data_IF_307845390334
#
_entry.id   IF_307845390334
#
_cell.length_a   1.000
_cell.length_b   1.000
_cell.length_c   1.000
_cell.angle_alpha   90.00
_cell.angle_beta   90.00
_cell.angle_gamma   90.00
#
_symmetry.space_group_name_H-M   'P 1'
#
loop_
_entity.id
_entity.type
_entity.pdbx_description
1 polymer ?
#
# COMPACT_ATOMS: atom_id res chain seq x y z
N UNK A 1 5.60 -0.77 -19.62
CA UNK A 1 6.88 -0.47 -20.63
C UNK A 1 7.27 -1.12 -22.30
N UNK A 2 7.42 -0.42 -23.12
CA UNK A 2 8.35 -1.21 -24.24
C UNK A 2 10.11 -1.13 -23.74
N UNK A 3 11.27 -1.85 -24.15
CA UNK A 3 12.40 -2.05 -24.45
C UNK A 3 12.92 -2.93 -23.27
N UNK A 4 14.54 -3.15 -23.15
CA UNK A 4 14.61 -4.16 -22.05
C UNK A 4 15.76 -3.29 -21.15
N UNK A 5 15.35 -1.71 -20.91
CA UNK A 5 15.62 -1.42 -19.55
C UNK A 5 17.54 -0.88 -19.97
N UNK A 6 18.03 -1.14 -20.89
CA UNK A 6 19.47 -1.12 -21.33
C UNK A 6 19.95 0.40 -21.76
N UNK A 7 21.15 0.71 -21.40
CA UNK A 7 21.44 2.21 -21.98
C UNK A 7 21.45 2.03 -23.52
N UNK A 8 21.10 1.02 -24.57
CA UNK A 8 20.88 0.62 -26.08
C UNK A 8 19.38 0.67 -26.39
N UNK A 9 18.96 0.20 -25.46
CA UNK A 9 16.94 0.00 -25.45
C UNK A 9 16.57 0.19 -23.88
N UNK A 10 16.69 1.36 -23.77
CA UNK A 10 15.93 1.96 -22.23
C UNK A 10 14.27 1.27 -22.33
N UNK A 11 13.85 1.33 -21.00
CA UNK A 11 12.20 1.82 -21.31
C UNK A 11 11.83 2.74 -21.69
N UNK A 12 10.56 2.61 -22.37
CA UNK A 12 9.86 3.71 -22.36
C UNK A 12 8.70 3.64 -21.47
N UNK A 13 8.59 4.96 -21.20
CA UNK A 13 7.69 5.19 -20.14
C UNK A 13 6.70 6.03 -21.22
N UNK A 14 5.19 5.43 -21.14
CA UNK A 14 4.02 5.99 -21.88
C UNK A 14 2.86 6.27 -21.46
N UNK A 15 2.74 6.12 -20.18
CA UNK A 15 1.82 7.04 -19.11
C UNK A 15 2.10 6.56 -17.40
N UNK A 16 1.21 7.19 -16.36
CA UNK A 16 1.17 6.95 -15.52
C UNK A 16 1.56 5.38 -14.80
N UNK A 17 1.16 4.27 -15.43
CA UNK A 17 1.23 2.57 -14.82
C UNK A 17 2.98 2.73 -15.13
N UNK A 18 2.92 2.88 -16.06
CA UNK A 18 4.85 2.74 -16.71
C UNK A 18 5.21 3.95 -15.78
N UNK A 19 5.58 4.87 -15.56
CA UNK A 19 5.95 6.08 -14.46
C UNK A 19 5.78 5.27 -13.00
N UNK A 20 5.00 4.46 -12.51
CA UNK A 20 5.13 3.53 -11.07
C UNK A 20 5.83 2.50 -11.21
N UNK A 21 5.49 2.05 -12.05
CA UNK A 21 6.44 0.60 -12.27
C UNK A 21 8.39 0.63 -12.83
N UNK A 22 8.78 1.55 -12.73
CA UNK A 22 10.38 1.94 -12.26
C UNK A 22 10.51 1.35 -11.13
N UNK A 23 9.96 1.37 -9.83
CA UNK A 23 9.81 0.91 -8.71
C UNK A 23 10.70 -0.83 -8.87
N UNK A 24 10.02 -0.97 -9.65
CA UNK A 24 10.73 -2.60 -9.86
C UNK A 24 11.53 -3.00 -10.76
N UNK A 25 12.56 -1.76 -11.10
CA UNK A 25 13.78 -2.22 -11.87
C UNK A 25 14.25 -0.56 -11.38
N UNK A 26 14.78 -0.47 -10.47
CA UNK A 26 15.34 0.72 -10.04
C UNK A 26 16.86 1.29 -10.45
N UNK A 27 17.42 0.32 -11.03
CA UNK A 27 18.65 0.42 -12.27
C UNK A 27 19.02 0.55 -13.20
N UNK A 28 17.87 0.44 -13.96
CA UNK A 28 17.39 0.39 -15.52
C UNK A 28 17.75 2.04 -16.19
N UNK A 29 17.37 1.70 -17.67
CA UNK A 29 17.66 2.97 -18.27
C UNK A 29 15.96 3.24 -18.34
N UNK A 30 15.53 4.18 -18.86
CA UNK A 30 14.18 5.15 -18.71
C UNK A 30 14.19 6.18 -19.43
N UNK A 31 13.76 6.40 -20.81
CA UNK A 31 13.07 7.36 -21.34
C UNK A 31 11.88 8.03 -21.16
N UNK A 32 11.28 8.76 -21.10
CA UNK A 32 9.86 9.15 -21.46
C UNK A 32 9.41 8.90 -23.25
N UNK A 33 8.73 8.63 -23.18
CA UNK A 33 8.26 8.99 -24.71
C UNK A 33 7.07 9.46 -25.33
N UNK A 34 6.59 10.86 -24.40
CA UNK A 34 5.54 11.85 -24.57
C UNK A 34 5.63 12.59 -23.01
N UNK A 35 4.60 13.55 -23.62
CA UNK A 35 4.21 14.04 -22.03
C UNK A 35 3.55 13.14 -21.26
N UNK A 36 3.30 13.09 -20.06
CA UNK A 36 2.09 11.90 -19.25
C UNK A 36 1.32 13.19 -18.15
N UNK A 37 0.22 12.83 -18.68
CA UNK A 37 -0.65 13.26 -17.76
C UNK A 37 -0.74 12.18 -16.26
N UNK A 38 -0.64 13.10 -15.28
CA UNK A 38 -0.65 12.25 -13.47
C UNK A 38 -2.28 12.31 -13.18
N UNK A 39 -2.59 13.08 -13.55
CA UNK A 39 -3.80 13.49 -13.11
C UNK A 39 -4.61 12.16 -12.26
N UNK A 40 -4.70 11.13 -12.56
CA UNK A 40 -4.86 10.04 -12.37
C UNK A 40 -4.66 9.29 -10.85
N UNK A 41 -3.44 9.86 -10.63
CA UNK A 41 -2.62 9.42 -9.51
C UNK A 41 -3.56 9.84 -7.83
N UNK A 42 -3.77 11.34 -8.39
CA UNK A 42 -4.67 11.88 -7.57
C UNK A 42 -6.06 10.78 -6.66
N UNK A 43 -6.43 9.85 -7.76
CA UNK A 43 -7.05 8.62 -7.28
C UNK A 43 -6.72 7.58 -6.80
N UNK A 44 -4.94 7.33 -5.88
CA UNK A 44 -4.16 6.06 -6.32
C UNK A 44 -3.96 5.76 -4.66
N UNK A 45 -3.81 4.66 -4.16
CA UNK A 45 -2.59 4.21 -2.72
C UNK A 45 -3.42 4.66 -1.77
N UNK A 46 -4.78 4.91 -1.97
CA UNK A 46 -5.08 5.21 -0.28
C UNK A 46 -5.57 4.30 0.90
N UNK A 47 -5.11 4.33 1.92
CA UNK A 47 -6.09 4.07 3.20
C UNK A 47 -7.66 4.20 2.86
N UNK A 48 -8.45 3.21 3.09
CA UNK A 48 -9.67 3.92 2.82
C UNK A 48 -10.64 3.25 4.62
N UNK A 49 -9.64 2.59 5.25
CA UNK A 49 -10.46 1.79 6.61
C UNK A 49 -9.23 1.42 7.13
N UNK A 50 -9.11 1.34 8.54
CA UNK A 50 -8.38 1.12 8.94
C UNK A 50 -8.54 0.49 10.75
N UNK A 51 -7.77 -0.14 11.56
CA UNK A 51 -7.46 -0.15 12.54
C UNK A 51 -6.24 -0.55 13.33
N UNK A 52 -5.40 0.35 13.95
CA UNK A 52 -4.21 -0.02 13.83
C UNK A 52 -4.00 0.27 15.52
N UNK A 53 -4.98 0.29 16.83
CA UNK A 53 -4.91 0.62 17.82
C UNK A 53 -3.98 -0.80 18.61
N UNK A 54 -3.48 -0.49 19.79
CA UNK A 54 -2.41 -1.20 20.51
C UNK A 54 -3.32 -2.82 20.93
N UNK A 55 -3.63 -3.33 19.96
CA UNK A 55 -4.35 -4.63 20.46
C UNK A 55 -4.04 -5.31 21.36
N UNK A 56 -4.52 -5.99 22.31
CA UNK A 56 -4.59 -6.87 23.44
C UNK A 56 -4.41 -8.49 23.41
N UNK A 57 -4.74 -8.93 22.24
CA UNK A 57 -4.83 -10.62 21.97
C UNK A 57 -4.85 -11.15 20.86
N UNK A 58 -4.39 -12.21 20.38
CA UNK A 58 -4.29 -12.54 19.24
C UNK A 58 -5.80 -13.82 18.55
N UNK A 59 -6.09 -13.42 17.77
CA UNK A 59 -7.31 -14.89 17.33
C UNK A 59 -6.38 -15.93 16.37
N UNK A 60 -5.91 -16.95 16.64
CA UNK A 60 -6.00 -18.01 16.20
C UNK A 60 -6.24 -18.17 14.92
N UNK A 61 -6.05 -18.32 13.36
CA UNK A 61 -6.71 -19.28 12.47
C UNK A 61 -6.24 -20.36 11.64
N UNK A 62 -6.74 -21.42 11.88
CA UNK A 62 -5.79 -22.67 11.40
C UNK A 62 -7.34 -23.54 10.42
N UNK A 63 -7.12 -24.72 9.77
CA UNK A 63 -7.48 -25.28 9.49
C UNK A 63 -9.08 -24.67 9.35
N UNK A 64 -10.44 -25.32 9.45
CA UNK A 64 -11.77 -24.75 9.31
C UNK A 64 -12.22 -23.90 10.42
N UNK A 65 -11.02 -23.09 11.16
CA UNK A 65 -11.28 -22.42 12.31
C UNK A 65 -10.79 -20.77 11.61
N UNK A 66 -12.00 -19.73 10.99
CA UNK A 66 -11.61 -19.07 9.73
C UNK A 66 -11.64 -17.87 10.91
N UNK A 67 -11.35 -16.83 10.33
CA UNK A 67 -11.52 -15.43 10.90
C UNK A 67 -11.58 -14.48 10.01
N UNK A 68 -12.59 -13.36 10.49
CA UNK A 68 -12.74 -11.98 9.73
C UNK A 68 -13.16 -11.36 10.77
N UNK A 69 -12.48 -10.21 9.78
CA UNK A 69 -12.68 -8.72 10.67
C UNK A 69 -13.83 -7.95 9.36
N UNK A 70 -15.18 -7.47 9.80
CA UNK A 70 -16.45 -7.20 9.01
C UNK A 70 -15.97 -5.43 8.91
N UNK A 71 -16.13 -4.66 7.88
CA UNK A 71 -15.56 -3.06 7.56
C UNK A 71 -16.80 -2.78 6.88
N UNK A 72 -17.06 -1.42 6.92
CA UNK A 72 -18.04 -0.64 6.38
C UNK A 72 -17.24 0.72 5.73
N UNK A 73 -16.62 0.54 4.50
CA UNK A 73 -15.87 1.52 3.80
C UNK A 73 -16.54 2.79 3.48
N UNK A 74 -15.90 3.74 4.13
CA UNK A 74 -16.54 5.16 4.22
C UNK A 74 -16.77 5.80 2.80
N UNK A 75 -16.29 5.35 1.67
CA UNK A 75 -16.54 5.83 0.50
C UNK A 75 -16.33 4.55 -1.12
N UNK A 76 -16.64 4.52 -2.12
CA UNK A 76 -16.76 3.16 -3.23
C UNK A 76 -15.17 3.49 -3.21
N UNK A 77 -14.80 2.46 -3.83
CA UNK A 77 -13.14 2.42 -4.08
C UNK A 77 -13.17 0.90 -4.43
N UNK A 78 -12.09 0.40 -5.47
CA UNK A 78 -12.19 -0.44 -5.61
C UNK A 78 -10.36 -1.50 -4.84
N UNK A 79 -10.99 -2.11 -4.03
CA UNK A 79 -9.79 -2.79 -2.94
C UNK A 79 -8.37 -3.68 -3.82
N UNK A 80 -7.73 -3.00 -3.22
CA UNK A 80 -6.48 -3.74 -4.03
C UNK A 80 -5.39 -4.63 -2.85
N UNK A 81 -5.58 -4.35 -2.35
CA UNK A 81 -4.63 -4.84 -0.23
C UNK A 81 -5.43 -4.58 0.29
N UNK A 82 -5.04 -5.85 1.08
CA UNK A 82 -5.07 -5.56 2.60
C UNK A 82 -4.45 -5.92 3.47
N UNK A 83 -3.62 -5.15 4.48
CA UNK A 83 -2.76 -5.19 5.42
C UNK A 83 -3.25 -5.75 6.92
N UNK A 84 -2.84 -6.68 7.39
CA UNK A 84 -3.02 -7.48 8.70
C UNK A 84 -1.67 -6.88 9.35
N UNK A 85 -1.91 -6.90 10.63
CA UNK A 85 -0.80 -7.30 12.20
C UNK A 85 -1.02 -8.90 12.60
N UNK A 86 0.08 -9.50 12.14
CA UNK A 86 0.24 -10.53 12.62
C UNK A 86 1.28 -11.48 12.74
N UNK A 87 1.44 -12.83 13.55
CA UNK A 87 2.47 -13.08 13.68
C UNK A 87 2.35 -14.93 13.25
N UNK A 88 3.24 -15.81 13.12
CA UNK A 88 2.43 -17.46 13.20
C UNK A 88 3.23 -18.35 15.10
N UNK A 89 2.86 -19.00 14.37
CA UNK A 89 2.94 -20.34 15.69
C UNK A 89 3.27 -21.51 14.60
N UNK A 90 4.30 -21.88 14.93
CA UNK A 90 5.10 -23.30 14.11
C UNK A 90 4.77 -22.74 12.38
N UNK A 91 4.80 -23.61 11.65
CA UNK A 91 4.26 -23.30 10.29
C UNK A 91 3.28 -23.29 9.88
N UNK A 92 2.09 -22.48 9.83
CA UNK A 92 0.63 -22.22 8.68
C UNK A 92 0.67 -22.45 7.66
N UNK A 93 1.78 -22.73 7.30
CA UNK A 93 1.72 -22.39 5.48
C UNK A 93 0.93 -21.77 4.97
N UNK A 94 0.22 -21.50 3.61
CA UNK A 94 -0.65 -20.38 2.87
C UNK A 94 -1.32 -20.22 3.59
N UNK A 95 -1.48 -18.59 3.45
CA UNK A 95 -2.48 -17.63 4.12
C UNK A 95 -3.30 -17.07 3.08
N UNK A 96 -4.30 -17.23 3.29
CA UNK A 96 -5.44 -17.09 1.71
C UNK A 96 -6.17 -15.79 2.69
N UNK A 97 -6.03 -14.68 2.10
CA UNK A 97 -6.69 -13.48 2.21
C UNK A 97 -7.90 -13.09 1.60
N UNK A 98 -9.48 -12.97 2.19
CA UNK A 98 -10.13 -12.87 0.55
C UNK A 98 -11.18 -11.34 1.74
N UNK A 99 -11.93 -10.89 0.35
CA UNK A 99 -12.69 -9.65 0.52
C UNK A 99 -14.25 -10.74 -0.33
N UNK A 100 -15.12 -10.49 0.89
CA UNK A 100 -16.44 -11.20 0.95
C UNK A 100 -17.72 -10.13 1.09
N UNK A 101 -18.80 -10.51 0.68
CA UNK A 101 -19.85 -9.43 1.08
C UNK A 101 -20.16 -10.05 2.30
N UNK A 102 -21.27 -9.54 2.84
CA UNK A 102 -21.95 -9.45 4.08
C UNK A 102 -23.64 -9.99 3.85
N UNK A 103 -24.10 -10.96 4.64
CA UNK A 103 -25.60 -11.19 4.62
C UNK A 103 -26.16 -10.09 5.57
N UNK A 104 -26.92 -10.55 5.50
CA UNK A 104 -28.30 -9.64 6.38
C UNK A 104 -27.91 -9.44 7.89
N UNK A 105 -27.17 -10.32 8.28
CA UNK A 105 -26.65 -10.18 9.60
C UNK A 105 -25.67 -9.55 9.94
N UNK A 106 -24.57 -9.11 8.55
CA UNK A 106 -23.71 -8.70 8.49
C UNK A 106 -22.57 -9.80 8.86
N UNK A 107 -22.68 -11.04 8.29
CA UNK A 107 -21.86 -12.21 8.52
C UNK A 107 -21.01 -12.46 7.55
N UNK A 108 -20.03 -12.98 6.86
CA UNK A 108 -19.62 -13.35 5.78
C UNK A 108 -20.03 -14.02 4.93
N UNK A 109 -20.34 -13.92 3.62
CA UNK A 109 -21.51 -14.78 2.73
C UNK A 109 -19.91 -16.15 2.10
N UNK A 110 -20.82 -17.13 0.98
CA UNK A 110 -20.02 -17.86 1.07
C UNK A 110 -18.72 -17.37 -0.19
N UNK A 111 -19.46 -16.77 -1.22
CA UNK A 111 -18.41 -16.53 -2.44
C UNK A 111 -17.02 -15.33 -2.04
N UNK A 112 -15.74 -15.36 -2.58
CA UNK A 112 -15.18 -14.71 -2.52
C UNK A 112 -15.10 -13.73 -3.42
N UNK A 113 -15.16 -12.11 -3.51
CA UNK A 113 -15.34 -10.86 -4.21
C UNK A 113 -13.90 -10.99 -4.40
N UNK A 114 -12.75 -10.91 -4.08
CA UNK A 114 -11.13 -10.91 -4.32
C UNK A 114 -10.26 -11.74 -3.46
N UNK A 115 -8.98 -12.00 -3.73
CA UNK A 115 -8.18 -12.50 -3.01
C UNK A 115 -7.16 -12.68 -3.15
N UNK A 116 -6.23 -12.84 -2.14
CA UNK A 116 -4.47 -13.00 -1.95
C UNK A 116 -3.77 -14.19 -1.27
N UNK A 117 -2.78 -14.31 -1.55
CA UNK A 117 -2.07 -15.37 -0.60
C UNK A 117 -0.67 -14.95 -0.80
N UNK A 118 -0.39 -15.10 0.95
CA UNK A 118 1.11 -14.89 1.44
C UNK A 118 1.99 -16.33 2.04
N UNK A 119 2.94 -16.93 1.73
CA UNK A 119 3.38 -17.31 2.96
C UNK A 119 3.39 -17.15 4.18
N UNK A 120 2.74 -18.11 4.73
CA UNK A 120 2.47 -18.15 6.24
C UNK A 120 3.72 -17.98 7.09
N UNK A 121 4.82 -18.90 6.41
CA UNK A 121 6.05 -19.52 7.26
C UNK A 121 6.80 -18.32 7.54
N UNK A 122 7.06 -17.44 6.71
CA UNK A 122 7.72 -16.21 6.84
C UNK A 122 7.61 -15.33 7.68
N UNK A 123 6.27 -15.59 8.28
CA UNK A 123 5.67 -14.44 9.86
C UNK A 123 6.74 -14.24 10.56
N UNK A 124 6.81 -13.42 11.14
CA UNK A 124 7.44 -12.96 12.60
C UNK A 124 6.96 -14.47 13.37
N UNK A 125 7.99 -15.44 14.32
CA UNK A 125 6.95 -16.15 15.25
C UNK A 125 6.99 -15.49 16.37
N UNK A 126 5.88 -16.29 17.31
CA UNK A 126 5.50 -16.21 18.90
C UNK A 126 6.39 -16.59 19.85
N UNK A 127 7.51 -16.82 19.15
CA UNK A 127 8.84 -16.49 20.00
C UNK A 127 8.91 -15.55 20.63
N UNK A 128 9.18 -14.69 22.59
CA UNK A 128 9.40 -13.57 22.39
C UNK A 128 8.32 -12.77 22.65
N UNK A 129 7.10 -12.61 22.69
CA UNK A 129 5.85 -11.67 22.75
C UNK A 129 6.17 -10.33 21.66
N UNK A 130 6.29 -10.45 20.53
CA UNK A 130 6.68 -9.56 19.60
C UNK A 130 4.85 -9.12 19.17
N UNK A 131 4.15 -7.83 18.80
CA UNK A 131 2.70 -7.80 18.79
C UNK A 131 2.28 -8.43 17.33
N UNK A 132 3.29 -9.10 16.40
CA UNK A 132 3.03 -9.38 15.20
C UNK A 132 4.13 -8.29 14.37
N UNK A 133 4.02 -8.93 12.89
CA UNK A 133 4.58 -8.01 11.98
C UNK A 133 3.37 -7.14 11.35
N UNK A 134 3.28 -6.59 10.47
CA UNK A 134 2.77 -5.43 9.51
C UNK A 134 2.74 -6.32 8.55
N UNK A 135 1.74 -6.73 7.53
CA UNK A 135 2.18 -7.67 6.07
C UNK A 135 0.76 -7.06 5.51
N UNK A 136 1.66 -6.83 4.66
CA UNK A 136 0.47 -6.00 3.06
C UNK A 136 0.44 -7.23 2.12
N UNK A 137 -0.78 -7.70 1.61
CA UNK A 137 -1.36 -8.80 0.46
C UNK A 137 -1.74 -8.53 -0.06
N UNK A 138 -1.53 -8.74 -1.82
CA UNK A 138 -2.66 -8.18 -2.69
C UNK A 138 -3.37 -9.04 -3.18
N UNK A 139 -5.00 -8.15 -3.54
CA UNK A 139 -5.60 -9.13 -4.11
C UNK A 139 -5.93 -9.47 -5.13
N UNK A 140 -4.84 -9.41 -5.83
CA UNK A 140 -4.78 -9.82 -7.41
C UNK A 140 -5.25 -8.46 -8.09
N UNK A 141 -6.25 -8.37 -8.94
CA UNK A 141 -7.04 -7.44 -9.69
C UNK A 141 -7.90 -6.73 -8.75
N UNK A 142 -8.23 -6.91 -7.34
CA UNK A 142 -9.02 -5.99 -6.60
C UNK A 142 -10.52 -6.22 -6.93
N UNK A 143 -11.37 -5.98 -6.14
CA UNK A 143 -12.88 -5.68 -6.37
C UNK A 143 -13.51 -4.35 -6.24
N UNK A 144 -14.60 -4.00 -6.83
CA UNK A 144 -15.34 -2.41 -6.30
C UNK A 144 -16.15 -2.39 -4.94
N UNK A 145 -15.69 -1.67 -4.55
CA UNK A 145 -16.36 -2.07 -3.20
C UNK A 145 -17.31 -0.57 -3.28
N UNK A 146 -18.58 -0.29 -2.32
CA UNK A 146 -19.53 0.36 -2.34
C UNK A 146 -19.26 1.07 -0.95
N UNK A 147 -19.29 2.32 -1.53
CA UNK A 147 -19.03 3.53 0.42
C UNK A 147 -20.36 2.80 1.42
N UNK A 148 -20.35 2.44 2.35
CA UNK A 148 -21.22 2.33 3.21
C UNK A 148 -22.07 0.96 3.54
N UNK A 149 -21.69 0.15 2.78
CA UNK A 149 -22.06 -1.34 2.70
C UNK A 149 -20.86 -1.84 3.33
N UNK A 150 -21.51 -2.79 4.11
CA UNK A 150 -20.51 -3.99 5.00
C UNK A 150 -20.38 -5.28 4.30
N UNK A 151 -18.50 -4.92 4.60
CA UNK A 151 -17.75 -6.66 3.87
C UNK A 151 -17.31 -6.85 4.45
N UNK A 152 -16.20 -8.66 4.84
CA UNK A 152 -15.96 -8.93 5.34
C UNK A 152 -14.03 -9.78 4.89
N UNK A 153 -13.11 -8.93 5.19
CA UNK A 153 -11.77 -9.66 5.63
C UNK A 153 -11.60 -10.93 5.93
N UNK A 154 -12.12 -11.80 5.40
CA UNK A 154 -11.21 -13.46 5.70
C UNK A 154 -10.29 -13.97 5.39
N UNK A 155 -9.78 -14.07 7.09
CA UNK A 155 -8.44 -14.66 6.74
C UNK A 155 -8.16 -16.51 7.22
N UNK A 156 -7.68 -17.27 6.17
CA UNK A 156 -7.89 -18.98 6.05
C UNK A 156 -6.68 -19.67 5.92
N UNK A 157 -6.14 -20.47 6.63
CA UNK A 157 -4.91 -21.08 6.97
C UNK A 157 -5.10 -22.57 6.98
N UNK A 158 -5.40 -23.58 5.87
CA UNK A 158 -6.25 -24.82 5.28
C UNK A 158 -5.50 -25.86 5.82
N UNK A 159 -4.41 -25.65 5.82
CA UNK A 159 -3.05 -26.62 6.37
C UNK A 159 -2.72 -26.05 7.62
N UNK A 160 -3.39 -25.24 8.43
CA UNK A 160 -2.89 -25.18 9.94
C UNK A 160 -3.50 -26.46 10.81
N UNK A 161 -2.91 -25.87 11.99
CA UNK A 161 -3.35 -26.79 13.14
C UNK A 161 -3.09 -26.15 14.40
N UNK A 162 -3.54 -26.70 15.76
CA UNK A 162 -3.29 -25.99 16.71
C UNK A 162 -1.77 -25.69 17.28
N UNK A 163 -0.80 -26.49 16.60
CA UNK A 163 0.60 -26.41 16.86
C UNK A 163 1.17 -25.33 15.41
N UNK A 164 0.21 -25.17 14.50
CA UNK A 164 0.94 -24.65 13.37
C UNK A 164 -0.27 -23.70 12.56
N UNK A 165 -0.24 -22.09 13.39
CA UNK A 165 -1.16 -21.33 12.90
C UNK A 165 -0.56 -19.89 12.78
N UNK A 166 -1.98 -19.01 12.05
CA UNK A 166 -1.28 -17.78 12.24
C UNK A 166 -2.48 -16.96 13.16
N UNK A 167 -1.54 -15.92 13.77
CA UNK A 167 -2.38 -15.59 14.94
C UNK A 167 -2.57 -13.73 14.73
N UNK A 168 -3.50 -13.59 13.80
CA UNK A 168 -4.45 -12.24 13.83
C UNK A 168 -4.27 -11.64 14.77
N UNK A 169 -3.77 -9.81 15.28
CA UNK A 169 -3.65 -9.17 16.41
C UNK A 169 -5.17 -8.45 16.50
N UNK A 170 -5.34 -8.89 18.37
CA UNK A 170 -7.00 -8.73 18.17
C UNK A 170 -7.00 -7.93 19.22
N UNK A 171 -7.56 -6.51 19.55
CA UNK A 171 -7.87 -5.85 20.96
C UNK A 171 -9.44 -6.30 21.09
N UNK A 172 -9.69 -6.88 22.19
CA UNK A 172 -11.04 -7.49 23.28
C UNK A 172 -10.76 -6.83 23.99
N UNK A 173 -10.07 -5.53 24.51
CA UNK A 173 -9.71 -5.43 26.08
C UNK A 173 -10.64 -3.41 26.07
N UNK A 174 -10.38 -3.10 24.78
CA UNK A 174 -11.05 -1.70 24.43
C UNK A 174 -11.39 -1.45 22.92
N UNK A 175 -11.97 -2.22 22.14
CA UNK A 175 -12.17 -1.70 20.67
C UNK A 175 -12.54 -1.00 20.74
N UNK A 176 -12.35 -0.03 19.71
CA UNK A 176 -13.23 1.44 19.23
C UNK A 176 -13.48 1.30 17.45
N UNK A 177 -13.56 0.14 17.09
CA UNK A 177 -13.53 0.63 15.60
C UNK A 177 -14.70 -0.15 15.50
N UNK A 178 -16.27 0.57 14.97
CA UNK A 178 -17.31 0.73 15.27
C UNK A 178 -17.65 0.57 13.56
N UNK A 179 -17.03 0.28 12.28
CA UNK A 179 -17.09 -0.35 11.11
C UNK A 179 -17.64 -1.42 10.90
N UNK A 180 -17.29 -2.56 11.89
CA UNK A 180 -17.63 -4.01 11.89
C UNK A 180 -17.26 -4.61 13.62
N UNK A 181 -17.09 -5.93 13.44
CA UNK A 181 -16.95 -7.18 14.23
C UNK A 181 -16.08 -7.82 13.86
N UNK A 182 -15.29 -8.51 14.77
CA UNK A 182 -14.64 -9.77 14.38
C UNK A 182 -16.07 -11.24 13.90
N UNK A 183 -15.58 -11.67 13.09
CA UNK A 183 -16.55 -13.07 13.14
C UNK A 183 -16.02 -14.14 13.29
N UNK A 184 -16.15 -15.51 13.73
CA UNK A 184 -15.59 -16.78 13.58
C UNK A 184 -16.26 -17.41 13.07
N UNK A 185 -16.01 -18.18 12.13
CA UNK A 185 -16.56 -19.50 11.89
C UNK A 185 -15.31 -20.90 12.43
N UNK A 186 -16.26 -22.06 12.81
CA UNK A 186 -15.42 -23.35 13.15
C UNK A 186 -15.60 -24.33 11.82
N UNK A 187 -15.94 -24.17 11.14
CA UNK A 187 -17.18 -24.94 10.13
C UNK A 187 -16.08 -23.76 8.59
N UNK A 188 -15.22 -23.99 8.62
CA UNK A 188 -15.12 -23.38 7.33
C UNK A 188 -16.28 -22.47 6.29
N UNK A 189 -16.85 -21.38 7.09
CA UNK A 189 -17.31 -20.70 6.73
C UNK A 189 -19.10 -20.82 6.46
N UNK A 190 -19.42 -22.40 7.01
CA UNK A 190 -20.75 -22.28 6.98
C UNK A 190 -21.79 -21.59 7.98
N UNK A 191 -20.65 -21.50 9.34
CA UNK A 191 -21.40 -20.72 10.09
C UNK A 191 -20.51 -19.53 11.09
N UNK A 192 -21.10 -18.19 10.98
CA UNK A 192 -20.52 -17.32 12.05
C UNK A 192 -21.18 -16.68 12.91
N UNK A 193 -20.15 -16.65 14.19
CA UNK A 193 -20.24 -16.66 15.42
C UNK A 193 -20.13 -14.89 15.42
N UNK A 194 -20.47 -13.97 15.62
CA UNK A 194 -20.26 -12.39 16.07
C UNK A 194 -19.84 -12.31 17.08
N UNK A 195 -19.03 -11.41 17.21
CA UNK A 195 -18.04 -10.62 18.45
C UNK A 195 -18.30 -9.05 18.58
N UNK A 196 -19.02 -8.63 18.87
CA UNK A 196 -19.41 -7.29 18.36
C UNK A 196 -18.39 -6.19 19.97
N UNK A 197 -17.55 -6.54 20.17
CA UNK A 197 -16.59 -6.31 21.27
C UNK A 197 -15.30 -6.63 21.14
N UNK A 198 -15.19 -6.90 19.75
CA UNK A 198 -14.27 -7.53 19.25
C UNK A 198 -13.45 -6.91 18.17
N UNK A 199 -12.16 -6.36 18.26
CA UNK A 199 -11.70 -5.73 16.63
C UNK A 199 -10.18 -6.37 16.55
N UNK A 200 -10.03 -6.83 15.16
CA UNK A 200 -8.91 -7.27 14.55
C UNK A 200 -8.02 -5.81 13.89
N UNK A 201 -6.84 -6.18 14.23
CA UNK A 201 -5.66 -5.02 13.31
C UNK A 201 -5.77 -5.04 11.71
N UNK A 202 -5.78 -4.06 11.20
CA UNK A 202 -6.24 -3.84 9.54
C UNK A 202 -5.85 -2.56 9.19
N UNK A 203 -5.72 -2.89 7.52
CA UNK A 203 -5.95 -1.56 7.14
C UNK A 203 -6.09 -2.62 5.52
N UNK A 204 -6.90 -1.50 5.11
CA UNK A 204 -7.78 -1.64 3.57
C UNK A 204 -7.32 -0.61 2.77
N UNK A 205 -6.63 -1.15 1.22
CA UNK A 205 -5.88 0.12 0.47
C UNK A 205 -6.77 -0.36 -1.23
N UNK A 206 -6.74 0.68 -1.82
CA UNK A 206 -7.49 0.76 -3.00
C UNK A 206 -7.05 1.52 -3.79
N UNK A 207 -7.88 1.84 -4.93
CA UNK A 207 -7.44 2.82 -6.13
C UNK A 207 -9.13 3.24 -6.06
N UNK A 208 -9.01 5.16 -5.89
CA UNK A 208 -10.11 5.91 -5.96
C UNK A 208 -10.22 7.21 -5.10
N UNK A 209 -9.22 6.97 -3.92
CA UNK A 209 -8.77 7.90 -2.99
C UNK A 209 -7.31 8.53 -2.72
N UNK A 210 -7.36 9.66 -1.69
CA UNK A 210 -6.60 10.85 -2.24
C UNK A 210 -4.69 10.64 -1.50
N UNK A 211 -4.73 9.79 -2.05
CA UNK A 211 -2.68 9.59 -1.14
C UNK A 211 -2.09 9.78 -2.14
N UNK A 212 -2.38 9.75 -3.76
CA UNK A 212 -1.48 9.77 -4.87
C UNK A 212 -0.73 8.80 -5.22
N UNK A 213 0.30 9.37 -5.93
CA UNK A 213 2.08 8.56 -6.56
C UNK A 213 2.44 7.85 -5.52
N UNK A 214 2.92 7.00 -5.31
CA UNK A 214 4.14 6.27 -4.36
C UNK A 214 5.35 6.58 -4.94
N UNK A 215 6.32 7.18 -4.26
CA UNK A 215 7.52 8.22 -4.34
C UNK A 215 8.45 6.66 -4.99
N UNK A 216 9.59 6.84 -6.26
CA UNK A 216 10.07 5.87 -6.49
C UNK A 216 11.54 5.63 -5.53
N UNK A 217 11.75 4.54 -5.28
CA UNK A 217 13.11 4.12 -4.51
C UNK A 217 12.36 4.50 -2.82
N UNK A 218 12.89 3.27 -2.21
CA UNK A 218 12.40 3.82 -0.48
C UNK A 218 13.39 3.05 0.03
N UNK A 219 13.33 3.13 1.29
CA UNK A 219 14.05 2.32 2.13
C UNK A 219 13.95 0.62 2.52
N UNK A 220 13.71 -0.03 1.95
CA UNK A 220 13.00 -1.41 1.42
C UNK A 220 13.14 -1.80 0.89
N UNK A 221 13.51 -1.03 -0.79
CA UNK A 221 13.37 -1.65 -1.98
C UNK A 221 14.85 -0.69 -2.67
N UNK A 222 15.32 0.59 -2.33
CA UNK A 222 16.80 0.83 -2.56
C UNK A 222 16.26 1.88 -2.72
N UNK A 223 17.49 2.57 -3.42
CA UNK A 223 17.17 4.03 -3.87
C UNK A 223 17.40 3.73 -5.66
N UNK A 224 16.98 5.12 -6.29
CA UNK A 224 16.97 4.57 -7.83
C UNK A 224 18.74 5.11 -8.13
N UNK A 225 18.87 4.09 -8.86
CA UNK A 225 20.52 3.84 -9.39
C UNK A 225 20.12 4.19 -10.74
N UNK A 226 19.52 4.15 -11.53
CA UNK A 226 19.02 3.62 -13.30
C UNK A 226 19.49 5.22 -13.74
N UNK A 227 18.95 5.49 -14.76
CA UNK A 227 18.85 6.63 -15.45
C UNK A 227 17.28 7.15 -16.21
N UNK A 228 17.12 8.14 -15.70
CA UNK A 228 15.43 8.80 -16.28
C UNK A 228 16.35 9.87 -16.94
N UNK A 229 15.36 9.64 -18.78
CA UNK A 229 15.97 10.83 -19.56
C UNK A 229 14.47 11.58 -19.66
N UNK A 230 14.13 12.27 -19.36
CA UNK A 230 12.65 13.27 -19.81
C UNK A 230 12.72 13.52 -21.22
N UNK A 231 13.30 13.51 -22.16
CA UNK A 231 13.76 14.07 -23.82
C UNK A 231 13.49 15.20 -23.36
N UNK A 232 13.07 16.05 -22.69
CA UNK A 232 12.17 17.42 -22.95
C UNK A 232 10.79 17.45 -22.51
N UNK A 233 10.30 15.97 -22.45
CA UNK A 233 8.72 15.62 -22.23
C UNK A 233 8.10 16.59 -20.55
N UNK A 234 7.34 16.21 -19.99
CA UNK A 234 6.59 16.70 -18.82
C UNK A 234 6.05 16.13 -18.56
N UNK A 235 5.58 15.72 -17.29
CA UNK A 235 4.75 15.43 -16.34
C UNK A 235 3.88 15.64 -15.40
N UNK A 236 2.52 15.83 -15.98
CA UNK A 236 1.22 16.94 -15.54
C UNK A 236 0.89 16.51 -14.59
N UNK A 237 0.30 17.66 -13.09
CA UNK A 237 -0.78 17.12 -12.53
C UNK A 237 -0.46 15.85 -11.73
N UNK A 238 0.58 15.56 -11.31
CA UNK A 238 1.68 14.90 -10.12
C UNK A 238 1.02 14.89 -8.95
N UNK A 239 0.12 13.95 -8.26
CA UNK A 239 -0.61 13.91 -7.48
C UNK A 239 0.40 12.84 -6.03
N UNK A 240 0.66 13.60 -5.19
CA UNK A 240 1.52 12.70 -4.10
C UNK A 240 0.96 13.35 -2.59
N UNK A 241 0.65 12.60 -1.76
CA UNK A 241 -0.18 13.02 -0.41
C UNK A 241 0.32 11.93 0.56
N UNK A 242 1.44 12.36 1.17
CA UNK A 242 2.37 11.35 2.33
C UNK A 242 2.76 12.49 3.57
N UNK A 243 1.32 12.95 4.09
CA UNK A 243 1.74 13.74 5.78
C UNK A 243 2.74 12.82 7.15
N UNK A 244 3.27 13.31 7.46
CA UNK A 244 3.63 12.97 8.78
C UNK A 244 2.70 12.03 9.80
N UNK A 245 2.90 10.34 9.87
CA UNK A 245 1.68 9.99 10.60
C UNK A 245 1.94 8.69 10.44
N UNK A 246 3.01 7.97 9.38
CA UNK A 246 3.05 6.55 9.43
C UNK A 246 4.44 6.62 8.67
N UNK A 247 5.31 5.95 8.72
CA UNK A 247 6.89 5.88 8.92
C UNK A 247 7.30 6.55 7.52
N UNK A 248 8.43 7.07 7.23
CA UNK A 248 8.96 7.57 6.20
C UNK A 248 8.17 8.23 5.17
N UNK A 249 7.31 9.27 5.55
CA UNK A 249 6.46 10.00 4.74
C UNK A 249 7.35 11.08 3.99
N UNK A 250 7.71 10.84 3.02
CA UNK A 250 8.28 11.36 2.20
C UNK A 250 7.19 11.75 0.48
N UNK A 251 6.97 12.99 0.30
CA UNK A 251 6.40 13.75 -1.12
C UNK A 251 7.39 13.66 -2.44
N UNK A 252 7.32 13.37 -3.42
CA UNK A 252 7.85 13.67 -4.83
C UNK A 252 7.46 12.49 -5.56
N UNK A 253 8.67 12.87 -6.59
CA UNK A 253 8.36 11.56 -7.74
C UNK A 253 9.17 10.39 -7.68
N UNK A 254 10.83 10.94 -6.66
CA UNK A 254 11.72 9.92 -5.72
C UNK A 254 11.68 10.16 -4.90
N UNK A 255 12.01 9.04 -3.84
CA UNK A 255 11.80 9.28 -2.36
C UNK A 255 13.52 9.27 -2.50
N UNK A 256 14.44 8.40 -3.05
CA UNK A 256 15.91 9.15 -3.00
C UNK A 256 16.70 8.79 -4.62
N UNK A 257 17.21 9.69 -4.53
CA UNK A 257 18.12 9.02 -5.92
C UNK A 257 19.72 9.16 -5.49
N UNK A 258 20.00 8.20 -6.52
CA UNK A 258 21.87 7.88 -6.59
C UNK A 258 22.14 7.60 -7.79
N UNK A 259 21.13 7.87 -9.01
CA UNK A 259 21.42 7.42 -10.24
C UNK A 259 21.23 9.17 -11.42
N UNK A 260 21.02 9.10 -12.49
CA UNK A 260 20.81 10.44 -12.78
C UNK A 260 19.31 10.80 -14.09
N UNK A 261 19.11 11.66 -13.30
CA UNK A 261 17.61 12.52 -13.81
C UNK A 261 17.95 13.59 -15.00
N UNK A 262 17.05 13.78 -16.02
CA UNK A 262 17.75 14.48 -16.75
C UNK A 262 16.48 15.27 -17.88
N UNK A 263 16.43 16.26 -18.29
CA UNK A 263 15.60 16.63 -19.50
C UNK A 263 14.62 16.50 -18.98
N UNK A 264 13.69 16.86 -17.93
CA UNK A 264 12.76 16.46 -17.23
C UNK A 264 11.88 17.68 -16.77
N UNK A 265 10.72 17.67 -17.16
CA UNK A 265 9.45 19.13 -16.62
C UNK A 265 8.71 18.12 -15.99
N UNK A 266 8.39 18.47 -14.22
CA UNK A 266 7.12 18.36 -13.85
C UNK A 266 6.53 19.85 -13.46
N UNK A 267 4.79 19.54 -14.14
CA UNK A 267 4.27 20.65 -14.00
C UNK A 267 3.21 20.17 -13.30
N UNK A 268 2.40 21.32 -12.40
CA UNK A 268 1.20 21.57 -11.65
C UNK A 268 1.10 20.25 -10.70
N UNK A 269 1.97 19.76 -10.43
CA UNK A 269 2.26 18.83 -9.18
C UNK A 269 1.20 19.36 -8.09
N UNK A 270 0.47 17.95 -7.19
CA UNK A 270 0.24 18.67 -5.87
C UNK A 270 0.95 17.58 -4.92
N UNK A 271 1.77 18.17 -4.41
CA UNK A 271 2.86 16.91 -3.46
C UNK A 271 2.71 17.45 -2.10
N UNK A 272 2.02 16.78 -1.27
CA UNK A 272 2.26 16.38 0.06
C UNK A 272 2.74 16.11 0.53
N UNK A 273 4.26 15.90 1.64
CA UNK A 273 5.31 15.47 2.29
C UNK A 273 5.34 15.70 3.86
N UNK A 274 5.95 14.36 4.52
CA UNK A 274 6.24 14.99 5.73
C UNK A 274 7.51 15.28 5.78
N UNK A 275 8.90 15.32 4.35
CA UNK A 275 9.70 15.83 3.87
C UNK A 275 8.95 16.18 2.72
N UNK A 276 8.87 17.37 2.09
CA UNK A 276 8.53 17.54 0.61
C UNK A 276 9.14 17.92 -0.02
N UNK A 277 9.29 17.20 -1.24
CA UNK A 277 10.20 17.98 -2.26
C UNK A 277 9.45 17.34 -4.03
N UNK A 278 8.75 18.14 -4.82
CA UNK A 278 8.60 17.43 -5.87
C UNK A 278 8.95 16.48 -7.03
N UNK A 279 10.51 16.61 -6.71
CA UNK A 279 11.22 15.85 -7.68
C UNK A 279 11.98 14.58 -6.80
N UNK A 280 12.74 14.96 -5.86
CA UNK A 280 13.31 13.99 -4.87
C UNK A 280 12.83 14.44 -3.54
N UNK A 281 12.63 13.60 -3.00
CA UNK A 281 11.89 13.60 -1.41
C UNK A 281 12.70 13.40 0.00
N UNK A 282 13.70 12.69 -0.42
CA UNK A 282 14.22 12.72 0.66
C UNK A 282 16.15 13.29 0.26
N UNK A 283 16.92 12.29 -0.12
CA UNK A 283 18.17 12.24 -0.16
C UNK A 283 18.81 12.30 -2.02
N UNK A 284 19.29 13.39 -2.39
CA UNK A 284 20.26 13.00 -3.77
C UNK A 284 21.59 12.91 -3.41
N UNK A 285 22.13 11.37 -3.91
CA UNK A 285 23.53 11.82 -3.65
C UNK A 285 24.04 11.23 -5.59
N UNK A 286 22.74 11.62 -6.52
CA UNK A 286 22.90 11.61 -7.89
C UNK A 286 22.96 12.46 -8.47
N UNK A 287 22.93 12.16 -9.94
CA UNK A 287 23.01 13.79 -11.12
C UNK A 287 21.68 14.23 -11.54
N UNK A 288 21.18 15.78 -11.32
CA UNK A 288 20.16 16.31 -11.72
C UNK A 288 20.51 17.68 -12.54
N UNK A 289 20.41 17.41 -13.91
CA UNK A 289 20.56 17.71 -15.03
C UNK A 289 19.12 18.58 -15.69
N UNK A 290 19.20 20.01 -15.91
CA UNK A 290 17.37 20.59 -16.85
C UNK A 290 16.36 20.15 -16.85
N UNK A 291 16.13 19.80 -15.31
CA UNK A 291 14.90 19.11 -14.67
C UNK A 291 14.35 21.01 -14.12
N UNK A 292 13.03 20.76 -14.03
CA UNK A 292 12.36 21.70 -13.65
C UNK A 292 11.18 21.29 -12.92
N UNK A 293 10.51 22.15 -11.90
CA UNK A 293 9.23 21.16 -11.13
C UNK A 293 8.60 22.98 -10.98
N UNK A 294 6.88 22.92 -11.11
CA UNK A 294 6.22 23.90 -11.54
C UNK A 294 4.87 23.30 -10.18
N UNK A 295 4.17 23.61 -9.72
CA UNK A 295 3.14 23.32 -8.39
C UNK A 295 3.07 23.90 -7.31
N UNK A 296 2.16 22.71 -6.42
CA UNK A 296 2.51 22.70 -5.25
C UNK A 296 3.12 21.68 -4.29
N UNK A 297 3.96 22.25 -3.66
CA UNK A 297 4.77 21.55 -2.42
C UNK A 297 4.92 21.49 -1.12
N UNK A 298 3.91 20.56 -0.31
CA UNK A 298 3.30 21.12 0.68
C UNK A 298 4.07 20.17 1.77
N UNK A 299 4.82 20.89 2.79
CA UNK A 299 5.40 19.83 4.43
C UNK A 299 4.35 19.93 5.19
N UNK A 300 3.80 18.20 5.56
CA UNK A 300 2.84 18.00 6.47
C UNK A 300 2.73 18.47 7.72
N UNK A 301 3.61 19.47 8.27
CA UNK A 301 3.59 19.73 9.94
C UNK A 301 4.58 20.75 9.86
N UNK A 302 4.49 21.75 10.83
CA UNK A 302 5.54 22.81 10.96
C UNK A 302 6.93 22.75 11.16
N UNK A 303 7.44 21.77 10.96
CA UNK A 303 8.60 21.07 11.20
C UNK A 303 9.46 20.63 9.73
N UNK A 304 8.60 20.35 8.98
CA UNK A 304 9.07 19.40 7.50
C UNK A 304 9.82 20.19 6.43
N UNK A 305 10.83 19.94 5.79
CA UNK A 305 11.49 20.92 4.94
C UNK A 305 10.93 20.62 3.85
N UNK A 306 10.96 22.16 2.71
CA UNK A 306 10.44 21.91 1.77
C UNK A 306 11.95 21.60 0.88
N UNK A 307 12.48 20.71 0.89
CA UNK A 307 13.71 20.64 0.40
C UNK A 307 13.67 20.04 -1.05
N UNK A 308 13.58 20.48 -1.95
CA UNK A 308 13.83 19.94 -3.37
C UNK A 308 14.38 21.02 -4.72
N UNK A 309 15.27 20.48 -4.94
CA UNK A 309 16.49 20.80 -5.92
C UNK A 309 15.78 20.98 -7.60
N UNK A 310 14.78 22.07 -7.65
CA UNK A 310 14.84 22.78 -8.55
C UNK A 310 16.18 23.53 -9.43
N UNK A 311 17.08 22.38 -9.81
CA UNK A 311 18.04 23.04 -10.57
C UNK A 311 17.42 23.61 -12.27
N UNK A 312 17.43 25.00 -11.73
CA UNK A 312 17.61 25.66 -13.00
C UNK A 312 18.39 25.79 -13.78
N UNK A 313 19.40 25.34 -14.39
CA UNK A 313 20.25 25.90 -15.58
C UNK A 313 19.97 26.11 -16.88
N UNK A 314 19.61 27.37 -17.35
CA UNK A 314 19.66 27.60 -18.57
C UNK A 314 21.02 27.22 -19.81
#
# INVERSE_FOLDING_TARGET
MTGSGTQGDPYIISDVDDLQAIENNLGSYYELGSDIDASATSGWNAVYQEYTSAGSSFSAIRGDLWIAQTFSPPVSHVITSVEIKARRQGFPGTITVSIKATDGNGQPTEADLASGTTDGDTFISDVGDPPGEWREISLGGGTSLTGGQKYAIVIRALTGDESNNLQWRLDSSSPTYTGGNREVSLNASTTWTTFSNHDLLFKVHGTGGAAGFVPIGNPTHGNFTGQLDGKGNKITDLFANRPIGIGFAVGGLFYNNAGTIKNLGIEDCDITGGSAAALIGWTNTGTITKCYVTGAVKAGNSGGFIAGFAVINE
#
